data_IF_114087642947
#
_entry.id   IF_114087642947
#
_cell.length_a   1.000
_cell.length_b   1.000
_cell.length_c   1.000
_cell.angle_alpha   90.00
_cell.angle_beta   90.00
_cell.angle_gamma   90.00
#
_symmetry.space_group_name_H-M   'P 1'
#
loop_
_entity.id
_entity.type
_entity.pdbx_description
1 polymer ?
#
# COMPACT_ATOMS: atom_id res chain seq x y z
N UNK A 1 -8.02 -8.51 -10.66
CA UNK A 1 -8.15 -9.09 -9.94
C UNK A 1 -9.25 -7.92 -8.99
N UNK A 2 -10.66 -8.43 -8.78
CA UNK A 2 -11.34 -7.38 -8.04
C UNK A 2 -11.64 -8.08 -6.39
N UNK A 3 -11.34 -6.83 -5.51
CA UNK A 3 -11.71 -6.98 -4.04
C UNK A 3 -12.77 -6.13 -3.84
N UNK A 4 -13.94 -7.28 -3.23
CA UNK A 4 -15.03 -6.12 -2.45
C UNK A 4 -14.53 -6.21 -0.69
N UNK A 5 -15.08 -5.07 -0.03
CA UNK A 5 -14.57 -5.06 0.93
C UNK A 5 -15.54 -3.78 1.79
N UNK A 6 -16.51 -4.14 3.33
CA UNK A 6 -16.63 -3.53 3.81
C UNK A 6 -16.17 -2.22 4.82
N UNK A 7 -16.76 -0.93 4.69
CA UNK A 7 -16.06 0.02 5.60
C UNK A 7 -16.70 0.51 6.42
N UNK A 8 -18.14 -0.73 7.13
CA UNK A 8 -18.97 -0.27 8.68
C UNK A 8 -20.45 0.51 7.53
N UNK A 9 -20.13 1.09 6.48
CA UNK A 9 -22.07 1.04 5.93
C UNK A 9 -21.81 0.61 4.49
N UNK A 10 -20.74 1.31 3.39
CA UNK A 10 -20.75 1.12 1.97
C UNK A 10 -20.03 -0.22 1.91
N UNK A 11 -20.50 -1.09 0.88
CA UNK A 11 -20.03 -2.03 0.44
C UNK A 11 -18.55 -1.45 -0.81
N UNK A 12 -17.48 -1.37 -0.56
CA UNK A 12 -16.21 -0.63 -1.48
C UNK A 12 -15.90 -1.63 -2.25
N UNK A 13 -15.28 -1.46 -3.25
CA UNK A 13 -14.47 -2.66 -4.17
C UNK A 13 -13.10 -2.03 -4.51
N UNK A 14 -12.49 -2.79 -4.89
CA UNK A 14 -10.83 -2.15 -5.14
C UNK A 14 -10.04 -3.15 -6.90
N UNK A 15 -10.08 -3.13 -7.71
CA UNK A 15 -9.62 -3.81 -8.86
C UNK A 15 -8.02 -3.37 -8.83
N UNK A 16 -8.07 -4.77 -8.82
CA UNK A 16 -5.99 -4.55 -9.26
C UNK A 16 -5.87 -5.43 -10.84
N UNK A 17 -5.05 -4.14 -11.61
CA UNK A 17 -4.71 -5.04 -13.07
C UNK A 17 -3.05 -5.00 -12.71
N UNK A 18 -2.55 -6.27 -13.24
CA UNK A 18 -1.32 -6.40 -12.91
C UNK A 18 -0.72 -6.55 -13.97
N UNK A 19 0.65 -6.61 -14.48
CA UNK A 19 1.71 -6.71 -15.74
C UNK A 19 1.87 -8.25 -15.79
N UNK A 20 3.22 -8.19 -16.06
CA UNK A 20 3.77 -9.43 -16.18
C UNK A 20 3.89 -10.27 -14.67
N UNK A 21 3.94 -9.21 -13.47
CA UNK A 21 4.59 -10.00 -12.48
C UNK A 21 2.93 -9.82 -10.70
N UNK A 22 3.20 -10.06 -10.58
CA UNK A 22 1.82 -10.66 -9.04
C UNK A 22 2.31 -9.35 -8.40
N UNK A 23 2.68 -8.25 -8.79
CA UNK A 23 2.75 -6.97 -7.82
C UNK A 23 1.61 -6.02 -8.71
N UNK A 24 0.45 -5.11 -8.35
CA UNK A 24 -0.26 -4.93 -9.42
C UNK A 24 0.09 -3.60 -9.52
N UNK A 25 0.22 -3.40 -11.23
CA UNK A 25 0.96 -1.69 -11.69
C UNK A 25 -0.46 -0.78 -11.53
N UNK A 26 -1.74 -1.07 -11.01
CA UNK A 26 -2.79 -0.44 -10.70
C UNK A 26 -3.43 -0.71 -9.64
N UNK A 27 -3.87 0.08 -9.05
CA UNK A 27 -4.94 0.00 -8.09
C UNK A 27 -6.01 1.10 -8.12
N UNK A 28 -7.22 0.49 -8.13
CA UNK A 28 -8.36 1.48 -8.73
C UNK A 28 -9.17 1.68 -7.60
N UNK A 29 -9.27 2.37 -7.36
CA UNK A 29 -10.57 1.89 -5.58
C UNK A 29 -12.02 2.70 -5.94
N UNK A 30 -12.75 1.96 -5.80
CA UNK A 30 -14.83 2.45 -6.13
C UNK A 30 -15.28 2.66 -4.58
N UNK A 31 -15.48 3.95 -4.23
CA UNK A 31 -16.20 4.12 -3.20
C UNK A 31 -18.09 4.06 -3.46
N UNK A 32 -17.90 4.47 -4.88
CA UNK A 32 -19.03 4.92 -5.07
C UNK A 32 -19.21 5.02 -6.73
N UNK A 33 -20.48 5.05 -7.74
CA UNK A 33 -20.33 4.76 -8.83
C UNK A 33 -19.38 5.67 -9.69
N UNK A 34 -19.60 7.12 -8.75
CA UNK A 34 -18.46 8.70 -9.13
C UNK A 34 -17.62 8.67 -8.50
N UNK A 35 -16.66 8.15 -7.57
CA UNK A 35 -15.96 8.25 -6.67
C UNK A 35 -15.06 6.96 -7.59
N UNK A 36 -13.50 7.17 -7.95
CA UNK A 36 -12.79 6.05 -8.31
C UNK A 36 -11.50 6.96 -8.21
N UNK A 37 -11.24 6.13 -7.41
CA UNK A 37 -9.12 6.81 -7.23
C UNK A 37 -8.35 5.76 -7.83
N UNK A 38 -7.49 6.32 -8.26
CA UNK A 38 -6.31 5.99 -8.93
C UNK A 38 -5.33 5.66 -8.94
N UNK A 39 -4.35 4.43 -8.10
CA UNK A 39 -3.08 4.23 -8.03
C UNK A 39 -2.32 3.39 -8.64
N UNK A 40 -1.22 4.43 -9.22
CA UNK A 40 -0.34 3.45 -10.31
C UNK A 40 1.02 3.37 -9.41
N UNK A 41 1.40 2.44 -9.68
CA UNK A 41 2.42 1.85 -9.04
C UNK A 41 3.78 1.58 -9.84
N UNK A 42 4.92 2.25 -9.35
CA UNK A 42 6.73 2.09 -10.08
C UNK A 42 7.22 1.04 -9.72
N UNK A 43 7.26 -0.32 -10.00
CA UNK A 43 8.27 -1.12 -9.30
C UNK A 43 9.79 -0.75 -10.46
N UNK A 44 10.48 -0.72 -8.83
CA UNK A 44 12.06 -1.09 -9.15
C UNK A 44 12.45 -2.85 -9.21
N UNK A 45 13.93 -2.93 -9.11
CA UNK A 45 14.76 -4.18 -8.93
C UNK A 45 13.74 -4.98 -7.56
N UNK A 46 13.60 -3.88 -6.19
CA UNK A 46 12.76 -4.72 -4.67
C UNK A 46 11.56 -4.02 -4.36
N UNK A 47 10.46 -4.05 -5.53
CA UNK A 47 9.50 -3.85 -5.62
C UNK A 47 9.07 -2.22 -5.86
N UNK A 48 8.19 -1.90 -4.98
CA UNK A 48 7.51 0.02 -5.47
C UNK A 48 8.31 0.57 -5.20
N UNK A 49 8.84 0.82 -6.13
CA UNK A 49 9.20 2.65 -5.80
C UNK A 49 8.86 3.93 -5.40
N UNK A 50 7.71 4.34 -6.39
CA UNK A 50 6.65 5.46 -6.32
C UNK A 50 5.31 4.48 -6.48
N UNK A 51 4.15 5.60 -5.66
CA UNK A 51 2.96 5.50 -6.43
C UNK A 51 3.12 7.05 -6.55
N UNK A 52 1.86 7.14 -8.07
CA UNK A 52 1.42 8.18 -8.44
C UNK A 52 -0.43 8.00 -8.23
N UNK A 53 -1.26 9.11 -7.57
CA UNK A 53 -2.24 9.35 -7.62
C UNK A 53 -2.78 10.27 -7.87
N UNK A 54 -3.45 10.55 -9.04
CA UNK A 54 -3.45 11.96 -9.94
C UNK A 54 -2.22 12.53 -10.78
N UNK A 55 -2.19 13.80 -10.65
CA UNK A 55 -1.02 14.54 -10.19
C UNK A 55 0.45 14.30 -9.72
N UNK A 56 0.01 13.60 -8.65
CA UNK A 56 0.70 13.77 -7.28
C UNK A 56 1.85 12.26 -7.30
N UNK A 57 3.02 12.63 -7.03
CA UNK A 57 3.95 11.29 -7.26
C UNK A 57 4.36 11.23 -5.72
N UNK A 58 3.95 10.08 -5.17
CA UNK A 58 4.96 9.83 -3.72
C UNK A 58 5.78 8.58 -3.82
N UNK A 59 7.31 9.07 -3.24
CA UNK A 59 8.44 7.93 -3.81
C UNK A 59 8.33 7.39 -1.89
N UNK A 60 8.57 5.83 -2.16
CA UNK A 60 8.81 5.38 -0.97
C UNK A 60 10.12 4.60 -0.87
N UNK A 61 10.83 5.11 0.43
CA UNK A 61 11.74 4.55 0.92
C UNK A 61 11.98 3.18 1.34
N UNK A 62 12.72 2.36 1.04
CA UNK A 62 12.50 1.56 2.10
C UNK A 62 14.16 0.58 2.73
N UNK A 63 13.30 -0.39 3.36
CA UNK A 63 14.24 -0.96 4.01
C UNK A 63 15.34 -2.00 3.76
N UNK A 64 16.10 -2.69 3.84
CA UNK A 64 17.09 -4.35 3.37
C UNK A 64 16.08 -5.11 3.19
N UNK A 65 14.53 -5.53 3.63
CA UNK A 65 13.64 -6.02 3.56
C UNK A 65 12.20 -5.56 2.62
N UNK A 66 12.60 -4.77 2.24
CA UNK A 66 11.34 -3.84 1.03
C UNK A 66 10.73 -3.34 1.73
N UNK A 67 10.60 -3.21 3.06
CA UNK A 67 9.52 -2.61 3.87
C UNK A 67 9.24 -1.02 3.43
N UNK A 68 8.50 -0.65 3.16
CA UNK A 68 8.61 1.37 3.14
C UNK A 68 8.60 1.61 4.38
N UNK A 69 9.71 2.50 5.02
CA UNK A 69 9.81 3.61 5.46
C UNK A 69 9.55 4.68 6.12
N UNK A 70 9.37 5.74 4.72
CA UNK A 70 9.08 6.83 4.71
C UNK A 70 8.46 7.06 3.19
N UNK A 71 7.79 7.74 3.15
CA UNK A 71 7.13 8.48 1.93
C UNK A 71 7.31 9.80 1.76
N UNK A 72 7.48 10.30 0.54
CA UNK A 72 7.88 11.88 0.64
C UNK A 72 7.42 12.16 -1.05
N UNK A 73 7.22 13.51 -1.54
CA UNK A 73 6.46 13.68 -2.54
C UNK A 73 7.62 14.02 -3.31
N UNK A 74 7.99 14.62 -4.34
CA UNK A 74 8.94 15.70 -5.57
C UNK A 74 9.58 16.54 -4.71
N UNK A 75 8.99 17.46 -3.87
CA UNK A 75 9.67 18.53 -2.82
C UNK A 75 10.59 17.87 -1.77
N UNK A 76 10.61 16.59 -1.60
CA UNK A 76 11.46 15.89 -0.60
C UNK A 76 10.40 16.30 1.13
N UNK A 77 9.23 16.82 0.96
CA UNK A 77 8.51 17.16 2.02
C UNK A 77 7.84 15.28 2.74
N UNK A 78 8.03 15.11 3.77
CA UNK A 78 7.72 13.68 4.25
C UNK A 78 6.05 13.82 4.29
N UNK A 79 5.46 13.03 3.83
CA UNK A 79 4.19 13.14 3.53
C UNK A 79 3.65 12.01 5.52
N UNK A 80 4.14 10.60 5.13
CA UNK A 80 4.07 9.34 6.18
C UNK A 80 5.66 8.65 6.40
N UNK A 81 5.79 7.98 7.40
CA UNK A 81 6.90 6.82 7.74
C UNK A 81 6.38 5.92 8.91
N UNK A 82 6.69 5.42 8.88
CA UNK A 82 6.20 3.79 9.22
C UNK A 82 7.75 3.05 9.43
N UNK A 83 7.48 3.08 11.55
CA UNK A 83 8.88 2.13 12.37
C UNK A 83 7.86 0.84 12.28
N UNK A 84 8.84 -0.07 12.57
CA UNK A 84 8.30 -1.68 12.36
C UNK A 84 9.26 -2.19 12.96
N UNK A 85 8.36 -3.19 14.41
CA UNK A 85 9.00 -4.11 15.00
C UNK A 85 9.99 -5.35 14.01
N UNK A 86 10.32 -6.73 14.54
CA UNK A 86 10.46 -7.42 14.13
C UNK A 86 9.50 -8.38 13.14
N UNK A 87 8.71 -7.82 13.83
CA UNK A 87 7.20 -8.64 12.85
C UNK A 87 6.74 -8.01 12.44
N UNK A 88 6.76 -6.44 12.07
CA UNK A 88 6.06 -6.05 10.83
C UNK A 88 4.89 -4.92 11.37
N UNK A 89 4.57 -5.42 13.47
CA UNK A 89 4.10 -4.34 13.93
C UNK A 89 4.56 -2.30 14.12
N UNK A 90 3.31 -1.99 13.55
CA UNK A 90 3.67 -0.29 13.51
C UNK A 90 3.97 -0.14 15.21
N UNK A 91 5.43 0.62 15.20
CA UNK A 91 6.17 0.81 16.31
C UNK A 91 5.68 2.71 16.64
N UNK A 92 5.80 3.01 15.27
CA UNK A 92 5.72 4.88 15.27
C UNK A 92 4.91 5.06 13.34
N UNK A 93 3.78 5.48 13.53
CA UNK A 93 3.79 5.90 12.06
C UNK A 93 3.10 7.35 12.12
N UNK A 94 3.14 8.02 11.05
CA UNK A 94 2.51 9.51 10.39
C UNK A 94 0.94 9.45 10.66
N UNK A 95 0.41 10.28 10.59
CA UNK A 95 -0.91 10.26 10.95
C UNK A 95 -2.19 10.35 9.38
N UNK A 96 -1.55 9.78 8.34
CA UNK A 96 -1.97 9.35 6.86
C UNK A 96 -1.34 8.50 6.42
N UNK A 97 -1.77 6.98 5.96
CA UNK A 97 -1.92 6.15 5.69
C UNK A 97 -1.44 6.33 3.74
N UNK A 98 -0.44 6.53 3.69
CA UNK A 98 -0.77 7.18 2.04
C UNK A 98 -0.57 6.40 1.08
N UNK A 99 -0.53 5.21 1.81
CA UNK A 99 0.46 3.76 0.74
C UNK A 99 0.01 2.60 1.15
N UNK A 100 -0.20 1.67 0.35
CA UNK A 100 -1.07 0.39 1.52
C UNK A 100 0.23 -0.86 1.47
N UNK A 101 1.40 -0.30 0.76
CA UNK A 101 2.58 -1.62 0.86
C UNK A 101 3.38 -0.97 1.66
N UNK A 102 3.00 -1.81 2.48
CA UNK A 102 4.03 -1.48 3.58
C UNK A 102 5.52 -2.36 4.37
N UNK A 103 5.14 -3.53 5.34
CA UNK A 103 5.70 -4.16 5.93
C UNK A 103 6.49 -5.44 4.79
N UNK A 104 7.74 -5.87 4.70
CA UNK A 104 8.12 -6.25 3.22
C UNK A 104 7.62 -6.28 1.59
N UNK A 105 7.07 -5.04 1.77
CA UNK A 105 6.78 -4.41 0.71
C UNK A 105 4.74 -5.28 0.38
N UNK A 106 4.74 -5.35 1.49
CA UNK A 106 3.24 -6.23 1.40
C UNK A 106 1.88 -5.16 1.66
N UNK A 107 0.63 -5.31 1.07
CA UNK A 107 -0.51 -4.64 0.96
C UNK A 107 -0.90 -5.00 2.97
N UNK A 108 -0.75 -3.74 3.30
CA UNK A 108 -1.50 -3.87 4.93
C UNK A 108 -2.66 -3.27 4.31
N UNK A 109 -4.38 -4.38 4.44
CA UNK A 109 -5.33 -4.06 4.09
C UNK A 109 -6.51 -3.91 5.13
N UNK A 110 -7.48 -3.42 4.76
CA UNK A 110 -8.90 -2.58 5.46
C UNK A 110 -9.11 -3.89 6.94
N UNK A 111 -8.47 -5.22 6.58
CA UNK A 111 -8.65 -5.98 7.65
C UNK A 111 -7.66 -6.09 8.85
N UNK A 112 -6.76 -5.18 8.77
CA UNK A 112 -5.34 -5.16 9.57
C UNK A 112 -4.02 -5.84 9.43
N UNK A 113 -4.33 -6.78 8.42
CA UNK A 113 -3.29 -7.89 7.76
C UNK A 113 -2.46 -7.87 6.47
N UNK A 114 -1.27 -8.09 6.82
CA UNK A 114 -0.44 -8.27 5.52
C UNK A 114 -1.35 -9.37 4.16
N UNK A 115 -1.42 -8.90 2.87
CA UNK A 115 -1.78 -10.00 2.25
C UNK A 115 -0.49 -9.80 1.34
N UNK A 116 0.13 -11.26 1.70
CA UNK A 116 1.21 -12.02 0.94
C UNK A 116 1.15 -12.65 -0.85
N UNK A 117 -0.38 -12.55 -0.80
CA UNK A 117 -0.99 -13.11 -2.05
C UNK A 117 -1.75 -14.78 -1.85
N UNK A 118 -0.89 -15.46 -1.35
CA UNK A 118 -0.98 -16.87 -0.88
C UNK A 118 -1.48 -16.64 0.24
N UNK A 119 -1.16 -16.20 1.45
CA UNK A 119 -1.55 -16.46 2.61
C UNK A 119 -1.97 -14.58 3.38
N UNK A 120 -2.82 -14.97 4.35
CA UNK A 120 -2.66 -13.79 5.18
C UNK A 120 -1.59 -13.79 6.22
N UNK A 121 -0.90 -12.61 6.60
CA UNK A 121 -0.53 -12.23 8.06
C UNK A 121 -0.68 -11.36 8.84
N UNK A 122 -0.91 -12.27 10.50
CA UNK A 122 -1.09 -10.83 11.35
C UNK A 122 -0.08 -11.05 12.17
N UNK A 123 0.72 -9.83 12.48
CA UNK A 123 1.89 -8.98 12.73
C UNK A 123 1.86 -9.47 14.15
N UNK A 124 0.49 -9.47 14.66
CA UNK A 124 0.17 -9.59 16.17
C UNK A 124 0.31 -10.81 16.51
N UNK A 125 0.37 -11.55 15.63
CA UNK A 125 0.20 -13.32 15.59
C UNK A 125 1.98 -13.56 15.05
N UNK A 126 2.90 -13.38 14.98
CA UNK A 126 3.88 -13.80 14.30
C UNK A 126 3.54 -15.00 13.16
#
# INVERSE_FOLDING_TARGET
MLKNYNDGSVTNSKLYLHGQNDYPLLEKDRTSAAAENLAIYVYGLNGAIAKRSGATVLFLLKDHLGSTRVVMDATGLVHTYYDYDALGNLIRTGTTNEVAYQFTGQEFDESGVHNYRARLYDSDLG
#
